data_IF_772256150705
#
_entry.id   IF_772256150705
#
_cell.length_a   1.000
_cell.length_b   1.000
_cell.length_c   1.000
_cell.angle_alpha   90.00
_cell.angle_beta   90.00
_cell.angle_gamma   90.00
#
_symmetry.space_group_name_H-M   'P 1'
#
loop_
_entity.id
_entity.type
_entity.pdbx_description
1 polymer ?
#
# COMPACT_ATOMS: atom_id res chain seq x y z
N UNK A 1 2.34 28.31 19.97
CA UNK A 1 3.27 27.23 19.84
C UNK A 1 2.88 27.19 18.33
N UNK A 2 3.96 27.48 17.47
CA UNK A 2 4.07 27.50 15.86
C UNK A 2 3.98 25.57 15.77
N UNK A 3 2.79 25.50 15.17
CA UNK A 3 2.61 23.95 14.20
C UNK A 3 3.23 24.53 13.13
N UNK A 4 4.36 23.54 12.75
CA UNK A 4 4.82 23.50 11.48
C UNK A 4 4.04 22.66 10.51
N UNK A 5 4.06 23.88 9.23
CA UNK A 5 3.31 22.93 8.25
C UNK A 5 3.01 21.86 8.06
N UNK A 6 1.86 21.02 8.16
CA UNK A 6 1.89 19.65 8.45
C UNK A 6 2.63 19.07 7.15
N UNK A 7 3.82 18.30 7.82
CA UNK A 7 4.94 17.64 7.17
C UNK A 7 4.11 16.48 6.38
N UNK A 8 4.19 15.99 5.48
CA UNK A 8 3.69 15.01 4.93
C UNK A 8 4.45 13.59 5.38
N UNK A 9 3.60 12.54 6.28
CA UNK A 9 4.59 12.16 7.33
C UNK A 9 5.19 10.84 6.19
N UNK A 10 6.24 10.85 6.63
CA UNK A 10 7.16 9.68 5.46
C UNK A 10 7.53 7.91 6.14
N UNK A 11 7.58 6.97 5.38
CA UNK A 11 7.67 6.21 5.69
C UNK A 11 9.32 5.35 4.97
N UNK A 12 9.98 5.00 5.76
CA UNK A 12 11.54 4.11 5.89
C UNK A 12 11.16 3.31 6.38
N UNK A 13 12.21 1.96 5.98
CA UNK A 13 12.76 0.79 6.23
C UNK A 13 14.06 1.08 7.04
N UNK A 14 14.38 0.61 8.54
CA UNK A 14 15.66 0.72 9.18
C UNK A 14 16.30 -0.31 9.04
N UNK A 15 17.52 0.45 8.27
CA UNK A 15 18.49 0.33 7.78
C UNK A 15 19.18 -0.46 8.71
N UNK A 16 19.79 0.01 9.75
CA UNK A 16 20.32 -0.65 11.17
C UNK A 16 19.65 0.64 11.91
N UNK A 17 19.76 -0.50 13.40
CA UNK A 17 19.66 0.44 14.48
C UNK A 17 20.37 -0.37 15.78
N UNK A 18 21.36 0.63 16.78
CA UNK A 18 21.94 0.45 17.87
C UNK A 18 20.78 0.72 18.96
N UNK A 19 20.35 -0.66 19.36
CA UNK A 19 19.47 -0.70 20.85
C UNK A 19 20.13 -0.30 21.99
N UNK A 20 21.14 -0.14 22.03
CA UNK A 20 22.09 -0.10 23.59
C UNK A 20 22.52 1.44 23.28
N UNK A 21 22.88 2.68 22.03
CA UNK A 21 22.86 3.78 21.63
C UNK A 21 21.25 4.13 21.66
N UNK A 22 20.54 3.90 21.11
CA UNK A 22 19.65 4.22 20.83
C UNK A 22 19.73 5.40 19.90
N UNK A 23 19.86 5.04 18.58
CA UNK A 23 20.12 5.49 17.41
C UNK A 23 20.35 4.57 16.13
N UNK A 24 19.70 4.72 14.88
CA UNK A 24 20.00 3.98 13.65
C UNK A 24 19.63 5.51 12.41
N UNK A 25 19.30 4.59 11.08
CA UNK A 25 19.46 5.01 10.24
C UNK A 25 18.09 3.94 9.40
N UNK A 26 17.14 5.02 8.64
CA UNK A 26 16.15 4.74 7.93
C UNK A 26 16.84 4.26 6.54
N UNK A 27 16.26 3.53 5.72
CA UNK A 27 16.38 4.14 4.05
C UNK A 27 14.97 4.05 3.84
N UNK A 28 15.20 5.15 2.81
CA UNK A 28 14.23 5.58 1.95
C UNK A 28 13.99 5.59 0.62
N UNK A 29 12.90 5.88 -0.24
CA UNK A 29 13.39 5.37 -1.60
C UNK A 29 14.37 6.48 -2.18
N UNK A 30 15.05 6.15 -3.56
CA UNK A 30 16.10 6.49 -4.14
C UNK A 30 17.23 6.42 -3.30
N UNK A 31 17.50 5.89 -2.35
CA UNK A 31 18.70 5.61 -1.67
C UNK A 31 19.30 7.02 -0.59
N UNK A 32 18.01 7.75 -0.19
CA UNK A 32 18.02 8.50 0.91
C UNK A 32 18.32 7.85 1.76
N UNK A 33 18.85 8.38 3.14
CA UNK A 33 18.83 8.23 4.25
C UNK A 33 18.92 9.12 5.41
N UNK A 34 17.71 8.58 6.58
CA UNK A 34 17.42 9.43 7.56
C UNK A 34 18.14 8.62 8.91
N UNK A 35 18.29 9.92 9.39
CA UNK A 35 18.96 9.72 10.78
C UNK A 35 17.91 9.64 12.02
N UNK A 36 17.77 8.47 12.70
CA UNK A 36 16.65 8.71 13.71
C UNK A 36 17.08 8.09 15.08
N UNK A 37 16.59 8.72 16.10
CA UNK A 37 17.06 8.45 17.57
C UNK A 37 15.75 8.11 18.46
N UNK A 38 16.35 7.32 19.21
CA UNK A 38 15.15 6.48 19.90
C UNK A 38 14.15 7.59 20.70
N UNK A 39 14.58 9.03 20.78
CA UNK A 39 13.77 9.96 21.53
C UNK A 39 12.89 10.48 20.24
N UNK A 40 13.17 10.22 19.53
CA UNK A 40 12.08 10.34 18.67
C UNK A 40 10.90 9.57 17.94
N UNK A 41 11.04 8.23 19.09
CA UNK A 41 9.63 7.64 18.80
C UNK A 41 8.35 8.11 19.69
N UNK A 42 7.00 8.17 19.63
CA UNK A 42 5.77 8.77 19.83
C UNK A 42 4.63 7.78 19.45
N UNK A 43 4.60 6.60 20.44
CA UNK A 43 4.93 6.14 21.43
C UNK A 43 6.51 5.42 21.46
N UNK A 44 7.19 5.29 22.72
CA UNK A 44 8.56 4.93 22.75
C UNK A 44 8.01 3.48 22.05
N UNK A 45 9.10 2.20 21.39
CA UNK A 45 8.90 1.21 20.91
C UNK A 45 8.61 0.48 22.03
N UNK A 46 8.39 -0.78 22.30
CA UNK A 46 8.03 -1.64 23.24
C UNK A 46 8.78 -2.73 22.99
N UNK A 47 9.61 -2.84 22.21
CA UNK A 47 10.63 -4.16 21.66
C UNK A 47 11.35 -3.27 20.98
N UNK A 48 12.48 -3.93 21.34
CA UNK A 48 13.87 -3.69 19.97
C UNK A 48 13.49 -3.52 19.06
N UNK A 49 13.99 -2.56 18.52
CA UNK A 49 13.94 -2.34 16.90
C UNK A 49 15.27 -2.90 15.91
N UNK A 50 14.64 -3.63 14.87
CA UNK A 50 15.08 -4.10 14.33
C UNK A 50 15.21 -4.40 12.72
N UNK A 51 16.59 -4.03 11.87
CA UNK A 51 16.35 -3.78 10.56
C UNK A 51 15.20 -4.70 9.98
N UNK A 52 14.70 -4.11 8.61
CA UNK A 52 13.39 -3.82 8.09
C UNK A 52 12.74 -3.62 8.63
N UNK A 53 12.42 -3.56 9.43
CA UNK A 53 11.54 -2.77 10.29
C UNK A 53 11.25 -1.47 9.76
N UNK A 54 9.42 -1.30 9.32
CA UNK A 54 9.15 -0.26 8.78
C UNK A 54 8.55 1.20 10.00
N UNK A 55 9.13 2.50 9.44
CA UNK A 55 8.46 3.18 10.68
C UNK A 55 8.18 4.59 9.53
N UNK A 56 7.07 4.99 10.45
CA UNK A 56 6.25 5.82 9.73
C UNK A 56 6.92 7.41 10.83
N UNK A 57 7.34 8.37 10.31
CA UNK A 57 8.26 9.74 10.60
C UNK A 57 7.69 10.82 9.80
N UNK A 58 8.26 11.61 10.45
CA UNK A 58 8.36 13.28 9.98
C UNK A 58 9.81 13.94 9.52
N UNK A 59 9.94 14.09 7.92
CA UNK A 59 11.63 14.05 8.12
C UNK A 59 11.49 16.12 8.43
N UNK A 60 12.50 16.10 10.00
CA UNK A 60 13.14 17.33 10.00
C UNK A 60 14.31 17.85 9.77
N UNK A 61 14.50 19.36 9.66
CA UNK A 61 15.68 20.06 9.32
C UNK A 61 16.42 20.08 10.42
N UNK A 62 17.60 20.12 10.22
CA UNK A 62 18.93 20.50 11.66
C UNK A 62 19.84 21.35 10.72
N UNK A 63 19.20 22.99 11.52
CA UNK A 63 20.23 24.14 10.50
C UNK A 63 21.22 23.74 10.97
N UNK A 64 22.12 23.39 12.29
CA UNK A 64 23.37 23.47 12.86
C UNK A 64 23.86 21.83 11.84
N UNK A 65 23.15 21.26 11.27
CA UNK A 65 24.35 20.18 10.68
C UNK A 65 23.82 20.67 9.36
N UNK A 66 23.23 21.06 8.86
CA UNK A 66 22.65 21.15 7.32
C UNK A 66 22.15 19.80 6.88
N UNK A 67 21.46 19.58 7.44
CA UNK A 67 20.29 17.84 7.82
C UNK A 67 19.67 17.37 7.87
N UNK A 68 18.74 16.78 8.12
CA UNK A 68 17.69 15.63 7.94
C UNK A 68 17.60 15.10 8.86
N UNK A 69 16.70 14.54 10.17
CA UNK A 69 16.36 13.43 10.92
C UNK A 69 15.00 13.33 11.12
N UNK A 70 14.85 12.19 11.36
CA UNK A 70 13.52 11.88 11.67
C UNK A 70 12.89 11.93 13.02
N UNK A 71 11.39 13.01 13.00
CA UNK A 71 10.61 12.88 14.10
C UNK A 71 9.48 12.53 14.01
N UNK A 72 8.84 12.31 15.85
CA UNK A 72 7.51 11.88 15.59
C UNK A 72 7.20 10.61 14.85
N UNK A 73 8.17 9.66 15.25
CA UNK A 73 8.30 8.35 14.54
C UNK A 73 7.49 7.58 15.26
N UNK A 74 6.84 6.07 14.71
CA UNK A 74 6.25 5.19 15.20
C UNK A 74 6.80 3.76 14.23
N UNK A 75 6.42 2.96 15.24
CA UNK A 75 6.29 1.35 13.87
C UNK A 75 5.14 1.18 13.44
N UNK A 76 4.73 0.95 12.07
CA UNK A 76 3.72 0.47 11.56
C UNK A 76 3.15 -0.56 12.57
N UNK A 77 1.60 -0.68 12.99
CA UNK A 77 1.70 -1.33 13.80
C UNK A 77 -0.28 -1.30 14.14
N UNK A 78 -0.42 -0.24 13.53
CA UNK A 78 -2.27 0.10 14.32
C UNK A 78 -2.96 0.01 12.66
N UNK A 79 -3.92 -0.46 12.76
CA UNK A 79 -4.95 -0.68 11.38
C UNK A 79 -4.80 0.91 10.28
N UNK A 80 -4.89 1.98 11.07
CA UNK A 80 -4.76 3.48 10.62
C UNK A 80 -3.79 3.67 9.99
N UNK A 81 -2.33 2.97 10.25
CA UNK A 81 -1.26 2.97 9.30
C UNK A 81 -1.36 2.25 7.64
N UNK A 82 -1.95 1.78 7.94
CA UNK A 82 -2.29 0.99 6.46
C UNK A 82 -2.13 2.50 5.22
N UNK A 83 -2.95 3.42 5.70
CA UNK A 83 -2.60 5.00 5.01
C UNK A 83 -1.06 4.97 4.33
N UNK A 84 -0.26 4.48 5.07
CA UNK A 84 0.88 4.65 4.59
C UNK A 84 1.55 4.11 3.53
N UNK A 85 1.15 2.54 3.79
CA UNK A 85 1.04 1.84 2.41
C UNK A 85 0.83 2.42 0.93
N UNK A 86 -0.36 2.77 0.98
CA UNK A 86 -1.37 3.24 0.45
C UNK A 86 -0.85 4.35 0.09
N UNK A 87 0.35 5.63 0.87
CA UNK A 87 0.89 6.50 0.15
C UNK A 87 2.52 6.15 -0.93
N UNK A 88 2.63 4.74 -0.77
CA UNK A 88 3.79 4.59 -1.18
C UNK A 88 3.04 4.00 -2.93
N UNK A 89 1.99 3.36 -2.65
CA UNK A 89 1.27 2.86 -4.07
C UNK A 89 1.33 3.87 -5.34
N UNK A 90 2.11 2.90 -6.54
CA UNK A 90 2.27 3.74 -7.69
C UNK A 90 3.87 4.57 -7.69
N UNK A 91 4.50 4.34 -6.80
CA UNK A 91 5.55 5.31 -6.26
C UNK A 91 6.94 4.15 -6.44
N UNK A 92 8.08 5.13 -6.59
CA UNK A 92 8.94 3.98 -6.53
C UNK A 92 9.51 4.23 -4.73
N UNK A 93 9.02 2.43 -4.28
CA UNK A 93 9.37 2.40 -3.12
C UNK A 93 10.89 1.49 -2.36
N UNK A 94 11.22 1.54 -3.77
CA UNK A 94 12.93 0.63 -3.79
C UNK A 94 13.77 1.00 -2.63
N UNK A 95 13.93 0.28 -1.31
CA UNK A 95 15.13 0.38 -0.13
C UNK A 95 15.95 -0.73 -0.57
N UNK A 96 16.85 0.11 0.09
CA UNK A 96 18.28 -1.22 0.20
C UNK A 96 18.78 -0.87 1.76
N UNK A 97 18.51 -2.71 2.01
CA UNK A 97 18.51 -3.00 3.64
C UNK A 97 20.50 -3.39 3.69
N UNK A 98 20.86 -3.55 4.64
CA UNK A 98 22.24 -4.54 4.35
C UNK A 98 21.40 -5.90 5.62
N UNK A 99 21.90 -6.77 4.59
CA UNK A 99 21.88 -8.26 5.15
C UNK A 99 23.02 -8.72 5.91
N UNK A 100 22.67 -9.52 6.60
CA UNK A 100 24.29 -9.79 7.68
C UNK A 100 25.31 -10.54 6.68
N UNK A 101 24.59 -11.04 5.28
CA UNK A 101 25.91 -11.74 4.83
C UNK A 101 25.71 -11.85 2.82
N UNK A 102 25.47 -10.38 2.73
CA UNK A 102 25.23 -10.20 0.99
C UNK A 102 25.10 -8.30 1.26
N UNK A 103 26.28 -7.83 -0.11
CA UNK A 103 25.77 -6.61 -0.95
C UNK A 103 24.44 -6.19 -0.75
N UNK A 104 23.53 -4.98 -0.20
CA UNK A 104 22.22 -4.78 0.39
C UNK A 104 21.34 -5.13 -0.64
N UNK A 105 20.49 -6.18 -0.33
CA UNK A 105 19.40 -6.30 -0.85
C UNK A 105 18.16 -5.35 -1.48
N UNK A 106 17.48 -5.02 -2.39
CA UNK A 106 16.60 -4.37 -3.02
C UNK A 106 15.23 -4.88 -2.06
N UNK A 107 14.76 -4.05 -0.92
CA UNK A 107 13.15 -3.92 -0.66
C UNK A 107 11.91 -3.36 -1.25
N UNK A 108 11.06 -3.70 -1.70
CA UNK A 108 9.77 -2.94 -1.88
C UNK A 108 9.42 -2.54 -0.12
N UNK A 109 9.98 -1.58 -0.14
CA UNK A 109 8.82 -0.69 1.33
C UNK A 109 7.35 -0.67 1.43
N UNK A 110 6.44 -0.99 0.35
CA UNK A 110 5.32 -1.02 0.67
C UNK A 110 4.78 -2.62 0.75
N UNK A 111 6.02 -3.49 0.27
CA UNK A 111 5.93 -4.66 0.46
C UNK A 111 6.57 -5.07 2.29
N UNK A 112 7.22 -4.98 2.15
CA UNK A 112 7.98 -4.46 4.10
C UNK A 112 6.50 -3.79 4.81
N UNK A 113 6.09 -2.72 4.60
CA UNK A 113 5.00 -2.36 5.48
C UNK A 113 3.57 -2.81 5.79
N UNK A 114 2.91 -3.52 4.55
CA UNK A 114 1.84 -4.27 4.65
C UNK A 114 2.35 -6.23 5.17
N UNK A 115 3.84 -6.24 5.10
CA UNK A 115 3.94 -7.41 5.73
C UNK A 115 3.75 -7.41 7.22
N UNK A 116 4.62 -5.96 7.22
CA UNK A 116 5.01 -5.79 9.09
C UNK A 116 3.34 -5.78 9.48
N UNK A 117 2.16 -4.70 8.95
CA UNK A 117 1.08 -4.80 9.38
C UNK A 117 0.05 -5.78 9.41
N UNK A 118 0.75 -6.70 8.76
CA UNK A 118 -0.87 -7.95 8.29
C UNK A 118 -0.07 -8.99 9.64
N UNK A 119 1.48 -9.04 9.86
CA UNK A 119 1.68 -10.11 10.99
C UNK A 119 1.03 -10.17 12.21
N UNK A 120 0.26 -11.25 12.61
CA UNK A 120 0.01 -11.40 14.25
C UNK A 120 -1.80 -10.60 14.17
N UNK A 121 -2.30 -10.39 12.58
CA UNK A 121 -3.78 -10.10 12.71
C UNK A 121 -4.90 -11.28 12.40
N UNK A 122 -5.65 -10.82 12.98
CA UNK A 122 -6.77 -11.77 12.17
C UNK A 122 -7.52 -11.46 10.94
N UNK A 123 -8.47 -12.19 10.55
CA UNK A 123 -9.01 -11.59 9.35
C UNK A 123 -9.66 -10.69 9.33
N UNK A 124 -10.90 -10.44 10.63
CA UNK A 124 -11.70 -8.78 10.36
C UNK A 124 -10.91 -7.97 10.28
N UNK A 125 -9.88 -8.03 11.66
CA UNK A 125 -9.05 -6.80 11.55
C UNK A 125 -8.28 -6.14 10.33
N UNK A 126 -8.01 -7.49 9.43
CA UNK A 126 -7.03 -7.28 8.20
C UNK A 126 -8.09 -7.05 7.02
N UNK A 127 -9.34 -7.17 7.30
CA UNK A 127 -10.38 -6.77 5.81
C UNK A 127 -10.53 -5.00 6.41
N UNK A 128 -11.35 -4.93 7.37
CA UNK A 128 -11.36 -3.49 7.59
C UNK A 128 -10.20 -2.68 7.65
N UNK A 129 -9.07 -2.86 7.84
CA UNK A 129 -7.58 -2.12 7.64
C UNK A 129 -7.56 -1.93 6.12
N UNK A 130 -7.55 -2.96 5.32
CA UNK A 130 -7.48 -3.06 3.70
C UNK A 130 -8.54 -2.20 3.05
N UNK A 131 -9.83 -1.96 3.84
CA UNK A 131 -11.20 -1.67 2.98
C UNK A 131 -11.08 0.18 3.61
N UNK A 132 -10.81 0.40 4.82
CA UNK A 132 -10.75 1.64 5.61
C UNK A 132 -10.75 3.07 4.50
N UNK A 133 -9.77 2.74 3.47
CA UNK A 133 -9.49 4.30 3.07
C UNK A 133 -10.02 3.71 1.47
N UNK A 134 -10.71 3.06 0.80
CA UNK A 134 -11.69 2.62 -0.16
C UNK A 134 -12.57 3.52 -0.48
N UNK A 135 -13.04 4.15 0.37
CA UNK A 135 -14.25 5.32 0.70
C UNK A 135 -13.75 6.37 0.48
N UNK A 136 -12.86 7.13 0.66
CA UNK A 136 -12.80 8.44 0.81
C UNK A 136 -10.94 8.77 -0.66
N UNK A 137 -10.51 8.34 -1.04
CA UNK A 137 -9.17 8.80 -1.55
C UNK A 137 -8.24 7.60 -2.53
N UNK A 138 -8.87 6.92 -2.44
CA UNK A 138 -8.33 6.07 -4.06
C UNK A 138 -8.22 6.44 -5.20
N UNK A 139 -7.69 7.03 -5.83
CA UNK A 139 -7.90 7.30 -7.54
C UNK A 139 -8.26 6.07 -8.36
N UNK A 140 -9.23 6.32 -8.77
CA UNK A 140 -9.58 5.19 -9.87
C UNK A 140 -8.21 4.41 -10.87
N UNK A 141 -7.78 5.11 -11.01
CA UNK A 141 -6.30 5.00 -11.67
C UNK A 141 -5.16 4.19 -10.70
N UNK A 142 -5.73 4.14 -9.48
CA UNK A 142 -5.15 3.43 -8.62
C UNK A 142 -5.34 2.46 -8.05
N UNK A 143 -6.87 1.72 -8.37
CA UNK A 143 -7.55 1.05 -7.95
C UNK A 143 -6.77 -0.47 -8.37
N UNK A 144 -6.60 -0.76 -9.56
CA UNK A 144 -5.79 -1.92 -9.96
C UNK A 144 -4.65 -2.20 -9.78
N UNK A 145 -3.73 -1.10 -9.50
CA UNK A 145 -1.92 -1.61 -9.01
C UNK A 145 -2.53 -1.86 -7.40
N UNK A 146 -3.02 -1.64 -6.60
CA UNK A 146 -3.78 -1.94 -5.38
C UNK A 146 -4.61 -3.17 -5.44
N UNK A 147 -5.01 -3.73 -6.03
CA UNK A 147 -6.12 -5.08 -5.78
C UNK A 147 -4.79 -5.93 -6.20
N UNK A 148 -3.98 -5.83 -6.95
CA UNK A 148 -2.96 -6.72 -7.68
C UNK A 148 -1.52 -6.49 -6.40
N UNK A 149 -1.60 -5.17 -5.77
CA UNK A 149 -0.67 -5.59 -4.40
C UNK A 149 -1.70 -6.67 -3.21
N UNK A 150 -2.55 -6.48 -3.02
CA UNK A 150 -3.19 -6.79 -1.97
C UNK A 150 -3.23 -8.64 -2.45
N UNK A 151 -3.86 -8.95 -3.69
CA UNK A 151 -3.34 -10.28 -4.18
C UNK A 151 -2.02 -10.72 -4.28
N UNK A 152 -0.94 -10.32 -4.33
CA UNK A 152 0.07 -10.66 -4.14
C UNK A 152 0.26 -10.34 -2.47
N UNK A 153 0.55 -9.45 -1.84
CA UNK A 153 0.34 -9.66 -0.75
C UNK A 153 0.29 -10.68 0.49
N UNK A 154 -1.06 -10.72 0.51
CA UNK A 154 -2.05 -11.31 0.95
C UNK A 154 -1.54 -13.26 0.71
N UNK A 155 -1.36 -13.86 -0.60
CA UNK A 155 -0.84 -14.97 -0.91
C UNK A 155 0.60 -15.38 -0.24
N UNK A 156 1.18 -14.24 0.06
CA UNK A 156 2.35 -14.10 0.38
C UNK A 156 2.65 -14.45 1.84
N UNK A 157 1.81 -13.67 3.05
CA UNK A 157 2.04 -13.49 4.05
C UNK A 157 0.99 -14.79 4.71
N UNK A 158 0.07 -14.95 3.92
CA UNK A 158 -1.26 -15.99 4.52
C UNK A 158 -1.45 -17.23 4.05
N UNK A 159 -2.20 -18.55 5.17
CA UNK A 159 -2.08 -19.22 4.63
C UNK A 159 -3.26 -19.49 3.36
N UNK A 160 -3.13 -20.25 2.19
CA UNK A 160 -3.81 -20.34 1.25
C UNK A 160 -5.55 -20.07 1.54
N UNK A 161 -5.92 -21.05 2.05
CA UNK A 161 -7.31 -20.75 2.67
C UNK A 161 -7.75 -19.04 3.21
N UNK A 162 -7.05 -18.97 4.32
CA UNK A 162 -7.01 -17.34 4.97
C UNK A 162 -6.84 -16.04 3.75
N UNK A 163 -5.67 -16.70 3.06
CA UNK A 163 -6.03 -15.46 1.65
C UNK A 163 -7.08 -15.53 0.68
N UNK A 164 -7.26 -16.78 0.13
CA UNK A 164 -8.83 -17.07 -0.55
C UNK A 164 -10.05 -16.18 -0.18
N UNK A 165 -10.17 -16.86 1.04
CA UNK A 165 -11.30 -15.89 1.96
C UNK A 165 -11.20 -14.95 1.74
N UNK A 166 -10.28 -14.10 2.53
CA UNK A 166 -10.05 -12.57 2.43
C UNK A 166 -10.06 -11.48 1.31
N UNK A 167 -9.17 -12.70 0.26
CA UNK A 167 -9.27 -11.51 -1.32
C UNK A 167 -11.18 -12.06 -1.83
N UNK A 168 -11.69 -13.19 -1.49
CA UNK A 168 -13.10 -13.11 -1.67
C UNK A 168 -13.85 -11.82 -1.31
N UNK A 169 -13.70 -11.99 -0.04
CA UNK A 169 -14.67 -11.19 1.17
C UNK A 169 -14.14 -9.62 0.42
N UNK A 170 -12.78 -9.44 0.25
CA UNK A 170 -11.92 -7.47 -0.26
C UNK A 170 -13.08 -7.28 -1.43
N UNK A 171 -12.67 -8.06 -2.45
CA UNK A 171 -13.03 -7.88 -3.83
C UNK A 171 -14.30 -7.76 -4.09
N UNK A 172 -15.06 -8.54 -3.37
CA UNK A 172 -16.60 -8.40 -3.07
C UNK A 172 -17.53 -7.12 -2.18
N UNK A 173 -16.59 -6.98 -1.25
CA UNK A 173 -16.87 -5.41 -1.38
C UNK A 173 -16.17 -4.28 -1.98
N UNK A 174 -15.04 -4.25 -2.44
CA UNK A 174 -14.83 -3.74 -3.75
C UNK A 174 -16.00 -3.34 -4.61
N UNK A 175 -16.62 -4.65 -5.31
CA UNK A 175 -17.78 -4.58 -6.40
C UNK A 175 -19.05 -3.94 -5.26
N UNK A 176 -19.63 -3.92 -4.53
CA UNK A 176 -20.71 -3.30 -3.98
C UNK A 176 -20.28 -1.67 -4.05
N UNK A 177 -19.05 -0.97 -4.34
CA UNK A 177 -19.10 -0.08 -3.51
C UNK A 177 -18.09 1.17 -4.95
N UNK A 178 -18.54 0.21 -6.04
CA UNK A 178 -17.43 0.34 -6.95
C UNK A 178 -18.44 1.83 -7.63
N UNK A 179 -17.36 2.76 -8.29
CA UNK A 179 -17.29 3.69 -8.82
C UNK A 179 -17.57 3.65 -10.29
N UNK A 180 -18.00 4.10 -11.82
CA UNK A 180 -18.17 3.99 -12.82
C UNK A 180 -16.59 3.81 -13.68
N UNK A 181 -16.05 5.08 -13.18
CA UNK A 181 -14.85 5.22 -13.03
C UNK A 181 -14.03 3.91 -12.90
N UNK A 182 -13.62 3.30 -12.08
CA UNK A 182 -13.38 2.31 -11.50
C UNK A 182 -13.97 0.95 -12.20
N UNK A 183 -15.08 0.65 -12.67
CA UNK A 183 -15.56 -0.17 -13.40
C UNK A 183 -15.04 -0.15 -14.26
N UNK A 184 -14.89 1.00 -15.21
CA UNK A 184 -14.58 1.18 -16.49
C UNK A 184 -13.05 0.63 -16.62
N UNK A 185 -12.37 0.58 -15.54
CA UNK A 185 -11.15 0.93 -15.63
C UNK A 185 -10.95 -1.03 -15.50
N UNK A 186 -11.28 -1.60 -14.72
CA UNK A 186 -11.17 -2.81 -14.50
C UNK A 186 -12.26 -3.67 -16.15
N UNK A 187 -13.10 -3.51 -16.47
CA UNK A 187 -13.58 -4.14 -17.11
C UNK A 187 -12.84 -3.45 -18.57
N UNK A 188 -12.12 -2.47 -19.23
CA UNK A 188 -11.12 -2.98 -20.10
C UNK A 188 -9.66 -3.16 -19.61
N UNK A 189 -9.60 -3.76 -18.52
CA UNK A 189 -8.26 -4.45 -18.14
C UNK A 189 -8.49 -6.42 -18.07
N UNK A 190 -9.88 -6.23 -18.32
CA UNK A 190 -10.33 -7.45 -17.58
C UNK A 190 -10.24 -8.14 -16.80
N UNK A 191 -10.20 -7.76 -15.78
CA UNK A 191 -9.84 -8.03 -14.39
C UNK A 191 -10.85 -7.87 -13.35
N UNK A 192 -12.20 -8.93 -13.83
CA UNK A 192 -13.30 -8.60 -13.44
C UNK A 192 -13.19 -9.52 -11.78
N UNK A 193 -12.34 -10.31 -11.08
CA UNK A 193 -12.16 -10.66 -10.40
C UNK A 193 -12.05 -9.62 -8.79
N UNK A 194 -11.22 -8.38 -9.66
CA UNK A 194 -11.15 -7.36 -8.54
C UNK A 194 -12.41 -6.40 -8.07
N UNK A 195 -13.55 -7.22 -8.60
CA UNK A 195 -14.88 -6.86 -8.26
C UNK A 195 -15.95 -7.80 -7.70
N UNK A 196 -15.40 -8.88 -7.23
CA UNK A 196 -16.29 -9.78 -6.64
C UNK A 196 -16.77 -11.02 -7.58
N UNK A 197 -16.41 -10.55 -9.48
CA UNK A 197 -16.60 -11.32 -10.12
C UNK A 197 -16.18 -12.57 -10.99
N UNK A 198 -16.49 -13.96 -10.20
CA UNK A 198 -15.74 -14.63 -10.58
C UNK A 198 -16.87 -16.10 -11.46
N UNK A 199 -17.85 -15.43 -12.12
CA UNK A 199 -18.31 -15.78 -13.07
C UNK A 199 -17.42 -16.24 -14.35
N UNK A 200 -17.52 -17.46 -15.07
CA UNK A 200 -16.62 -17.62 -16.59
C UNK A 200 -18.13 -17.04 -17.46
N UNK A 201 -16.85 -15.98 -18.17
CA UNK A 201 -17.15 -15.45 -19.60
C UNK A 201 -16.61 -13.51 -19.29
N UNK A 202 -17.40 -12.60 -20.29
CA UNK A 202 -17.16 -11.23 -19.79
C UNK A 202 -18.11 -10.81 -18.66
N UNK A 203 -18.14 -9.85 -18.18
CA UNK A 203 -18.92 -8.84 -17.22
C UNK A 203 -19.53 -7.41 -18.64
N UNK A 204 -20.72 -7.65 -18.44
CA UNK A 204 -21.71 -6.42 -18.94
C UNK A 204 -21.95 -5.46 -18.54
N UNK A 205 -21.31 -4.65 -18.81
CA UNK A 205 -20.85 -2.85 -18.63
C UNK A 205 -21.60 -2.04 -18.95
N UNK A 206 -22.87 -1.02 -18.30
CA UNK A 206 -24.13 -0.28 -18.52
C UNK A 206 -23.07 0.60 -19.52
N UNK A 207 -24.63 0.54 -20.30
CA UNK A 207 -24.09 1.31 -21.43
C UNK A 207 -23.77 3.19 -21.20
N UNK A 208 -24.10 3.75 -19.97
CA UNK A 208 -23.85 4.94 -19.79
C UNK A 208 -22.86 5.03 -19.13
N UNK A 209 -21.82 3.36 -18.44
CA UNK A 209 -20.36 3.95 -18.50
C UNK A 209 -19.17 3.97 -19.30
N UNK A 210 -19.85 2.90 -20.30
CA UNK A 210 -19.22 2.97 -22.03
C UNK A 210 -19.31 4.70 -22.84
N UNK A 211 -20.63 5.11 -22.62
CA UNK A 211 -20.68 6.13 -23.32
C UNK A 211 -19.87 7.85 -22.53
N UNK A 212 -19.65 7.74 -21.15
CA UNK A 212 -18.59 8.59 -20.66
C UNK A 212 -17.20 8.30 -20.94
N UNK A 213 -16.90 6.78 -21.43
CA UNK A 213 -15.34 6.87 -21.52
C UNK A 213 -15.25 6.26 -23.06
N UNK A 214 -16.14 6.50 -23.78
CA UNK A 214 -16.20 6.24 -25.14
C UNK A 214 -14.67 6.66 -25.64
N UNK A 215 -13.98 7.92 -25.74
CA UNK A 215 -12.59 7.83 -26.27
C UNK A 215 -11.60 6.80 -26.06
N UNK A 216 -11.87 6.11 -24.81
CA UNK A 216 -10.88 5.80 -24.48
C UNK A 216 -10.84 3.70 -24.52
N UNK A 217 -12.23 3.34 -25.33
CA UNK A 217 -12.14 2.47 -26.00
C UNK A 217 -11.84 2.39 -27.45
N UNK A 218 -10.99 1.03 -27.28
CA UNK A 218 -9.96 0.57 -28.87
C UNK A 218 -10.93 -0.66 -29.48
N UNK A 219 -10.25 -1.56 -29.97
CA UNK A 219 -10.66 -2.16 -31.56
C UNK A 219 -10.94 -3.50 -30.33
N UNK A 220 -10.31 -3.96 -29.22
CA UNK A 220 -10.56 -4.80 -28.60
C UNK A 220 -11.52 -5.37 -27.61
N UNK A 221 -11.88 -3.69 -27.48
CA UNK A 221 -13.01 -3.22 -26.56
C UNK A 221 -13.87 -3.54 -27.29
N UNK A 222 -14.39 -3.02 -28.40
CA UNK A 222 -15.34 -3.00 -28.94
C UNK A 222 -15.74 -4.12 -29.51
N UNK A 223 -14.69 -5.36 -29.78
CA UNK A 223 -15.20 -6.68 -30.19
C UNK A 223 -15.94 -7.69 -29.23
N UNK A 224 -15.41 -7.01 -27.72
CA UNK A 224 -15.90 -8.05 -26.65
C UNK A 224 -17.09 -7.25 -26.04
N UNK A 225 -17.39 -6.08 -26.63
CA UNK A 225 -18.96 -5.08 -26.18
C UNK A 225 -19.76 -6.42 -27.38
N UNK A 226 -18.90 -6.11 -28.83
CA UNK A 226 -20.15 -6.74 -29.66
C UNK A 226 -20.32 -8.47 -29.20
N UNK A 227 -19.48 -9.13 -28.37
CA UNK A 227 -19.25 -10.74 -28.47
C UNK A 227 -21.01 -10.52 -26.89
N UNK A 228 -20.73 -9.47 -26.14
CA UNK A 228 -21.62 -9.62 -25.24
C UNK A 228 -22.81 -8.62 -24.95
N UNK A 229 -23.08 -7.75 -25.79
CA UNK A 229 -24.47 -7.05 -26.03
C UNK A 229 -25.22 -8.53 -26.82
N UNK A 230 -25.98 -8.51 -26.08
CA UNK A 230 -27.60 -9.15 -25.95
C UNK A 230 -28.03 -7.69 -26.01
N UNK A 231 -29.23 -7.22 -26.93
CA UNK A 231 -29.57 -6.16 -26.63
C UNK A 231 -31.14 -6.29 -25.56
#
# INVERSE_FOLDING_TARGET
MEQSPNQAMLTGAVKWFDNNKGFGVLALPLGEELFVHIRAFKPPPNESIKSGQVIACDKKHDPKRDSYYAHNCHVLSHSDDWKAVLSLLGKDDTVQLEGKQRKGQQHSLMELAANQLLKGKDEDSIFKMVTSDLDRRLASSLFIPYAEFLEKVFVRALAKESSDRLLSRVFGYFGERITPDILFRVWKASKFRYIGYDKPGGYEIPEEVLNVNATEIGYEELARIREHSFG
#
